data_IF_658321765965
#
_entry.id   IF_658321765965
#
_cell.length_a   1.000
_cell.length_b   1.000
_cell.length_c   1.000
_cell.angle_alpha   90.00
_cell.angle_beta   90.00
_cell.angle_gamma   90.00
#
_symmetry.space_group_name_H-M   'P 1'
#
loop_
_entity.id
_entity.type
_entity.pdbx_description
1 polymer ?
#
# COMPACT_ATOMS: atom_id res chain seq x y z
N UNK A 1 -31.16 37.31 25.56
CA UNK A 1 -31.40 35.25 25.01
C UNK A 1 -31.59 35.62 24.08
N UNK A 2 -31.48 34.94 22.98
CA UNK A 2 -29.71 33.98 22.92
C UNK A 2 -29.45 34.19 21.13
N UNK A 3 -27.34 34.43 21.58
CA UNK A 3 -27.12 34.33 20.66
C UNK A 3 -26.53 33.13 19.85
N UNK A 4 -26.25 32.98 18.66
CA UNK A 4 -25.50 31.77 18.29
C UNK A 4 -26.40 30.95 17.15
N UNK A 5 -26.15 30.83 15.93
CA UNK A 5 -24.83 31.19 15.16
C UNK A 5 -25.03 30.38 14.07
N UNK A 6 -25.15 30.85 12.78
CA UNK A 6 -24.84 29.55 11.36
C UNK A 6 -23.85 28.31 11.82
N UNK A 7 -24.13 27.18 11.41
CA UNK A 7 -22.92 26.97 11.23
C UNK A 7 -21.74 27.41 10.01
N UNK A 8 -20.69 27.46 10.27
CA UNK A 8 -19.39 27.99 9.67
C UNK A 8 -18.98 26.57 8.98
N UNK A 9 -20.01 26.07 8.31
CA UNK A 9 -19.37 24.62 7.40
C UNK A 9 -17.51 25.53 7.29
N UNK A 10 -16.77 25.08 7.89
CA UNK A 10 -15.23 24.99 8.37
C UNK A 10 -14.69 24.52 6.52
N UNK A 11 -14.24 25.65 5.82
CA UNK A 11 -13.42 25.11 4.92
C UNK A 11 -12.20 24.39 4.99
N UNK A 12 -12.69 23.18 4.99
CA UNK A 12 -11.49 21.91 5.64
C UNK A 12 -11.00 21.19 4.64
N UNK A 13 -11.28 21.94 3.31
CA UNK A 13 -9.82 22.14 2.57
C UNK A 13 -9.05 22.54 2.63
N UNK A 14 -8.02 21.82 3.60
CA UNK A 14 -6.68 21.95 3.94
C UNK A 14 -5.65 21.78 2.34
N UNK A 15 -5.29 22.83 2.01
CA UNK A 15 -4.35 22.50 0.95
C UNK A 15 -3.40 21.61 1.41
N UNK A 16 -3.68 20.33 0.78
CA UNK A 16 -2.47 19.09 0.31
C UNK A 16 -1.61 19.64 -0.71
N UNK A 17 -0.87 20.55 -0.65
CA UNK A 17 0.11 19.97 -1.84
C UNK A 17 0.58 18.96 -1.22
N UNK A 18 1.07 18.43 -2.55
CA UNK A 18 1.67 16.51 -2.71
C UNK A 18 3.08 17.05 -1.77
N UNK A 19 3.24 16.41 -0.94
CA UNK A 19 4.49 16.07 -0.20
C UNK A 19 5.78 15.98 -0.87
N UNK A 20 6.44 16.17 -1.35
CA UNK A 20 7.52 16.00 -2.51
C UNK A 20 8.45 15.33 -1.82
N UNK A 21 7.94 14.20 -0.80
CA UNK A 21 8.83 13.62 0.01
C UNK A 21 8.20 11.94 -0.59
N UNK A 22 9.25 11.47 -1.39
CA UNK A 22 9.02 9.89 -1.70
C UNK A 22 8.60 9.46 -0.82
N UNK A 23 7.62 8.74 -0.32
CA UNK A 23 7.54 7.78 1.38
C UNK A 23 7.37 6.24 0.81
N UNK A 24 8.18 5.66 1.54
CA UNK A 24 7.77 4.40 1.37
C UNK A 24 6.55 3.46 1.32
N UNK A 25 6.11 3.98 0.27
CA UNK A 25 4.53 2.98 -0.25
C UNK A 25 4.88 1.54 -0.11
N UNK A 26 3.80 1.09 1.14
CA UNK A 26 4.06 -0.54 1.11
C UNK A 26 2.68 -1.03 -0.32
N UNK A 27 3.05 -1.34 -1.41
CA UNK A 27 2.42 -2.32 -2.35
C UNK A 27 2.14 -3.45 -1.88
N UNK A 28 1.09 -4.17 -2.15
CA UNK A 28 0.67 -5.95 -1.91
C UNK A 28 0.01 -6.44 -3.15
N UNK A 29 0.25 -7.27 -3.62
CA UNK A 29 0.12 -7.74 -5.01
C UNK A 29 -0.64 -9.35 -4.71
N UNK A 30 -1.55 -10.09 -5.56
CA UNK A 30 -2.02 -11.43 -5.10
C UNK A 30 -1.51 -12.00 -6.19
N UNK A 31 -0.11 -12.78 -5.79
CA UNK A 31 0.54 -13.69 -6.47
C UNK A 31 -0.44 -15.46 -6.71
N UNK A 32 0.04 -15.92 -8.16
CA UNK A 32 -0.42 -17.28 -7.88
C UNK A 32 0.78 -17.90 -7.91
N UNK A 33 0.82 -18.53 -6.65
CA UNK A 33 1.77 -19.65 -6.71
C UNK A 33 1.21 -21.15 -6.18
N UNK A 34 2.43 -21.83 -6.36
CA UNK A 34 1.80 -23.92 -6.04
C UNK A 34 2.66 -24.14 -4.38
N UNK A 35 3.97 -23.16 -4.00
CA UNK A 35 4.41 -23.17 -2.91
C UNK A 35 5.08 -22.07 -2.35
N UNK A 36 5.18 -21.95 -1.06
CA UNK A 36 5.75 -20.46 -0.28
C UNK A 36 7.54 -19.75 -0.97
N UNK A 37 7.92 -21.20 -1.65
CA UNK A 37 9.12 -20.94 -1.99
C UNK A 37 9.21 -20.15 -3.65
N UNK A 38 8.32 -20.39 -4.30
CA UNK A 38 7.82 -20.24 -5.45
C UNK A 38 7.02 -18.62 -5.74
N UNK A 39 5.99 -18.63 -4.49
CA UNK A 39 5.73 -17.47 -3.60
C UNK A 39 6.64 -16.32 -3.62
N UNK A 40 7.43 -16.69 -2.76
CA UNK A 40 8.72 -15.41 -2.26
C UNK A 40 9.08 -15.52 -3.45
N UNK A 41 9.73 -16.14 -4.48
CA UNK A 41 10.67 -15.68 -5.30
C UNK A 41 10.06 -14.85 -6.49
N UNK A 42 9.19 -15.20 -6.72
CA UNK A 42 8.09 -14.40 -7.86
C UNK A 42 7.76 -12.74 -7.09
N UNK A 43 7.60 -12.74 -5.70
CA UNK A 43 7.26 -11.52 -4.82
C UNK A 43 8.46 -10.97 -4.88
N UNK A 44 9.47 -11.53 -4.63
CA UNK A 44 11.01 -10.67 -5.34
C UNK A 44 11.18 -10.27 -6.45
N UNK A 45 10.89 -11.17 -7.46
CA UNK A 45 11.00 -10.62 -8.96
C UNK A 45 10.31 -9.28 -9.07
N UNK A 46 9.23 -9.68 -8.77
CA UNK A 46 7.79 -8.34 -8.74
C UNK A 46 8.54 -7.14 -8.12
N UNK A 47 9.07 -6.96 -6.88
CA UNK A 47 9.64 -6.06 -6.46
C UNK A 47 11.25 -5.16 -6.73
N UNK A 48 11.47 -6.10 -7.14
CA UNK A 48 12.65 -5.87 -7.95
C UNK A 48 12.43 -5.25 -9.30
N UNK A 49 11.54 -5.44 -10.03
CA UNK A 49 10.93 -5.12 -11.05
C UNK A 49 10.19 -3.10 -10.74
N UNK A 50 9.39 -3.41 -9.85
CA UNK A 50 8.75 -2.08 -9.07
C UNK A 50 10.07 -1.28 -8.64
N UNK A 51 11.33 -1.80 -8.28
CA UNK A 51 12.16 -1.28 -7.44
C UNK A 51 11.97 -1.04 -6.03
N UNK A 52 11.16 -2.35 -5.33
CA UNK A 52 10.71 -2.15 -4.28
C UNK A 52 11.55 -3.15 -3.24
N UNK A 53 11.59 -3.26 -2.02
CA UNK A 53 12.35 -3.71 -0.89
C UNK A 53 11.63 -4.41 0.24
N UNK A 54 12.11 -5.59 0.78
CA UNK A 54 11.25 -6.38 1.89
C UNK A 54 10.48 -6.74 1.20
N UNK A 55 9.89 -7.53 0.29
CA UNK A 55 9.26 -8.45 -0.75
C UNK A 55 9.29 -9.55 0.37
N UNK A 56 7.46 -9.71 0.50
CA UNK A 56 7.30 -11.12 1.70
C UNK A 56 6.08 -12.04 1.19
N UNK A 57 5.85 -13.16 1.08
CA UNK A 57 5.45 -14.16 0.44
C UNK A 57 4.57 -14.28 1.31
N UNK A 58 3.01 -13.93 1.76
CA UNK A 58 2.06 -14.16 3.03
C UNK A 58 0.87 -15.45 2.05
N UNK A 59 0.89 -16.52 2.82
CA UNK A 59 -0.31 -17.54 2.42
C UNK A 59 -1.72 -16.73 3.12
N UNK A 60 -2.63 -16.66 1.98
CA UNK A 60 -4.06 -16.27 1.66
C UNK A 60 -4.75 -17.35 2.18
N UNK A 61 -5.87 -17.06 2.99
CA UNK A 61 -6.89 -17.57 3.28
C UNK A 61 -7.39 -18.78 1.50
N UNK A 62 -6.92 -18.32 0.38
CA UNK A 62 -6.58 -19.36 -1.35
C UNK A 62 -6.14 -20.06 -1.16
N UNK A 63 -6.47 -21.49 -1.32
CA UNK A 63 -5.20 -22.20 -1.64
C UNK A 63 -4.51 -21.85 -3.03
N UNK A 64 -3.40 -21.36 -3.19
CA UNK A 64 -2.23 -21.50 -4.48
C UNK A 64 -2.14 -19.70 -4.39
N UNK A 65 -2.97 -18.75 -3.87
CA UNK A 65 -2.81 -17.40 -3.91
C UNK A 65 -2.28 -17.22 -2.53
N UNK A 66 -1.39 -16.25 -2.73
CA UNK A 66 0.14 -15.64 -1.98
C UNK A 66 0.04 -14.23 -1.79
N UNK A 67 -0.30 -13.52 -1.27
CA UNK A 67 -0.54 -11.84 -0.68
C UNK A 67 0.99 -11.84 -0.95
N UNK A 68 1.78 -10.83 -2.02
CA UNK A 68 3.49 -10.23 -1.85
C UNK A 68 2.98 -8.90 -1.38
N UNK A 69 4.13 -8.51 -0.39
CA UNK A 69 3.81 -7.72 0.25
C UNK A 69 5.22 -7.05 0.09
N UNK A 70 5.58 -5.60 -0.29
CA UNK A 70 6.45 -5.13 -0.91
C UNK A 70 6.63 -3.37 -0.65
N UNK A 71 7.88 -3.32 -0.22
CA UNK A 71 7.93 -1.58 -0.03
C UNK A 71 8.85 -0.95 -1.22
N UNK A 72 8.01 -0.05 -2.19
CA UNK A 72 8.47 0.52 -2.96
C UNK A 72 8.32 1.85 -2.85
N UNK A 73 9.57 2.83 -3.09
CA UNK A 73 9.99 4.12 -3.11
C UNK A 73 8.87 5.20 -4.28
N UNK A 74 7.88 5.44 -3.77
CA UNK A 74 7.36 6.67 -5.15
C UNK A 74 7.33 7.75 -4.91
#
# INVERSE_FOLDING_TARGET
MGLFSKPKTDNELGEYLPDSDAQPCTESEEIGARNRSQAQKKCEETAEEYGGTDAQASPTDRPGRWDCNFKVWR
#
